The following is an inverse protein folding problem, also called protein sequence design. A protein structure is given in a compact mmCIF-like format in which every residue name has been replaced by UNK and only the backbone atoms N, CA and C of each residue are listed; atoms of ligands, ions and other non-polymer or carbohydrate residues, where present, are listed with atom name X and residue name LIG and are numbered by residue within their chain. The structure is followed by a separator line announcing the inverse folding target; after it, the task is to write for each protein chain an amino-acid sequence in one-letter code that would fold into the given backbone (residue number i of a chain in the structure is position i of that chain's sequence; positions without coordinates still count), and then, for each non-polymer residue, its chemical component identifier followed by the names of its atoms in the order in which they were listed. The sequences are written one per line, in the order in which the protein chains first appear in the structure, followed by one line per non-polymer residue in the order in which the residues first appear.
data_IF_291853939887
#
_entry.id   IF_291853939887
#
_cell.length_a   1.000
_cell.length_b   1.000
_cell.length_c   1.000
_cell.angle_alpha   90.00
_cell.angle_beta   90.00
_cell.angle_gamma   90.00
#
_symmetry.space_group_name_H-M   'P 1'
#
loop_
_entity.id
_entity.type
_entity.pdbx_description
1 polymer ?
#
# COMPACT_ATOMS: atom_id res chain seq x y z
N UNK A 1 24.86 7.00 -27.18
CA UNK A 1 23.86 5.29 -26.72
C UNK A 1 22.62 5.88 -26.81
N UNK A 2 22.04 4.48 -27.42
CA UNK A 2 20.90 4.63 -28.07
C UNK A 2 19.95 3.75 -26.57
N UNK A 3 18.74 4.07 -26.24
CA UNK A 3 17.59 4.13 -25.20
C UNK A 3 16.46 3.88 -26.80
N UNK A 4 16.03 2.42 -26.13
CA UNK A 4 15.02 1.79 -26.59
C UNK A 4 14.04 1.57 -25.59
N UNK A 5 12.23 2.13 -26.01
CA UNK A 5 11.56 1.86 -25.07
C UNK A 5 10.73 0.63 -25.64
N UNK A 6 10.23 -0.70 -25.16
CA UNK A 6 9.19 -1.18 -25.76
C UNK A 6 7.69 -1.52 -24.75
N UNK A 7 7.37 -1.59 -25.51
CA UNK A 7 5.46 -1.69 -24.78
C UNK A 7 5.38 -3.09 -24.67
N UNK A 8 4.33 -3.38 -23.55
CA UNK A 8 4.02 -4.95 -23.35
C UNK A 8 2.21 -4.88 -23.01
N UNK A 9 1.80 -5.43 -23.76
CA UNK A 9 0.60 -6.02 -23.00
C UNK A 9 0.72 -6.65 -21.83
N UNK A 10 -0.46 -6.05 -20.92
CA UNK A 10 -0.64 -7.05 -19.62
C UNK A 10 -1.39 -8.24 -20.02
N UNK A 11 -0.69 -9.31 -19.53
CA UNK A 11 -0.94 -10.75 -19.75
C UNK A 11 -0.27 -11.44 -20.46
N UNK A 12 0.24 -10.94 -21.49
CA UNK A 12 1.58 -11.59 -22.60
C UNK A 12 2.36 -11.90 -21.89
N UNK A 13 3.32 -11.48 -22.80
CA UNK A 13 4.62 -12.00 -22.57
C UNK A 13 5.24 -11.03 -21.84
N UNK A 14 5.46 -10.78 -20.34
CA UNK A 14 6.18 -9.59 -19.35
C UNK A 14 7.60 -10.04 -18.75
N UNK A 15 8.32 -10.84 -19.18
CA UNK A 15 9.20 -11.70 -18.71
C UNK A 15 10.18 -10.91 -18.34
N UNK A 16 10.72 -9.74 -19.62
CA UNK A 16 11.23 -8.67 -19.29
C UNK A 16 11.29 -7.44 -18.32
N UNK A 17 9.27 -7.23 -18.10
CA UNK A 17 9.04 -6.20 -17.09
C UNK A 17 9.02 -6.71 -16.07
N UNK A 18 9.04 -8.21 -15.55
CA UNK A 18 9.28 -8.52 -14.18
C UNK A 18 10.97 -8.52 -13.92
N UNK A 19 11.85 -8.98 -14.40
CA UNK A 19 12.98 -8.98 -14.62
C UNK A 19 13.61 -7.77 -14.38
N UNK A 20 12.46 -6.57 -15.23
CA UNK A 20 13.78 -5.30 -14.79
C UNK A 20 14.01 -4.67 -13.51
N UNK A 21 12.61 -4.92 -12.70
CA UNK A 21 13.06 -4.84 -11.01
C UNK A 21 14.29 -5.60 -10.44
N UNK A 22 14.43 -7.02 -10.57
CA UNK A 22 15.60 -7.55 -10.06
C UNK A 22 16.57 -7.02 -10.45
N UNK A 23 16.77 -6.46 -11.45
CA UNK A 23 17.94 -5.64 -12.44
C UNK A 23 18.35 -4.35 -12.28
N UNK A 24 17.27 -3.91 -11.65
CA UNK A 24 17.54 -2.59 -10.67
C UNK A 24 17.83 -2.36 -9.28
N UNK A 25 16.80 -3.70 -8.69
CA UNK A 25 17.49 -3.54 -7.36
C UNK A 25 18.46 -4.56 -6.74
N UNK A 26 19.69 -4.99 -8.05
CA UNK A 26 20.36 -5.96 -7.72
C UNK A 26 21.46 -5.05 -6.78
N UNK A 27 21.70 -6.07 -5.91
CA UNK A 27 22.98 -5.54 -4.80
C UNK A 27 21.97 -4.88 -3.49
N UNK A 28 21.03 -4.62 -3.28
CA UNK A 28 20.11 -3.80 -2.24
C UNK A 28 20.17 -4.81 -1.54
N UNK A 29 20.47 -4.05 -0.62
CA UNK A 29 20.20 -5.34 0.93
C UNK A 29 18.72 -5.24 1.37
N UNK A 30 18.29 -4.04 1.11
CA UNK A 30 17.10 -3.40 1.85
C UNK A 30 15.73 -4.24 0.56
N UNK A 31 16.05 -4.45 -0.57
CA UNK A 31 14.93 -4.58 -1.45
C UNK A 31 14.32 -6.38 -0.91
N UNK A 32 13.15 -6.45 -1.01
CA UNK A 32 12.61 -7.96 -1.05
C UNK A 32 11.82 -8.40 -1.94
N UNK A 33 12.53 -9.12 -2.89
CA UNK A 33 11.61 -9.92 -4.45
C UNK A 33 10.15 -9.98 -4.21
N UNK A 34 9.30 -9.34 -4.65
CA UNK A 34 7.75 -10.15 -4.70
C UNK A 34 7.98 -11.59 -5.19
N UNK A 35 6.74 -11.94 -4.54
CA UNK A 35 6.30 -13.16 -5.15
C UNK A 35 6.02 -13.60 -6.95
N UNK A 36 6.63 -13.67 -7.69
CA UNK A 36 6.88 -13.94 -9.01
C UNK A 36 5.42 -14.29 -9.30
N UNK A 37 4.52 -15.28 -9.04
CA UNK A 37 3.37 -15.65 -9.47
C UNK A 37 2.08 -14.60 -8.61
N UNK A 38 2.41 -14.17 -7.68
CA UNK A 38 1.84 -13.19 -7.66
C UNK A 38 1.57 -11.89 -8.11
N UNK A 39 2.81 -11.06 -8.52
CA UNK A 39 3.58 -9.86 -9.04
C UNK A 39 2.92 -10.16 -10.63
N UNK A 40 3.24 -11.12 -11.14
CA UNK A 40 2.31 -11.60 -12.45
C UNK A 40 0.76 -11.77 -12.48
N UNK A 41 0.02 -12.34 -11.20
CA UNK A 41 -1.02 -11.88 -11.33
C UNK A 41 -1.94 -10.85 -11.62
N UNK A 42 -1.21 -9.72 -10.71
CA UNK A 42 -1.55 -8.67 -10.49
C UNK A 42 -1.59 -7.99 -11.76
N UNK A 43 -0.70 -8.51 -13.11
CA UNK A 43 -0.66 -8.06 -14.08
C UNK A 43 -0.97 -8.80 -15.25
N UNK A 44 -2.05 -9.63 -14.41
CA UNK A 44 -3.05 -9.96 -15.71
C UNK A 44 -4.21 -9.95 -15.83
N UNK A 45 -4.83 -9.62 -16.57
CA UNK A 45 -6.37 -9.12 -17.01
C UNK A 45 -7.48 -10.07 -16.28
N UNK A 46 -7.34 -11.50 -17.08
CA UNK A 46 -8.47 -12.46 -16.32
C UNK A 46 -7.80 -12.77 -14.56
N UNK A 47 -7.09 -12.49 -13.90
CA UNK A 47 -6.65 -12.74 -12.20
C UNK A 47 -7.04 -11.13 -11.51
N UNK A 48 -6.96 -10.20 -12.48
CA UNK A 48 -7.36 -8.51 -11.81
C UNK A 48 -8.10 -8.06 -12.12
N UNK A 49 -9.23 -7.99 -10.89
CA UNK A 49 -10.38 -6.95 -11.27
C UNK A 49 -10.22 -5.49 -11.25
N UNK A 50 -8.79 -4.83 -11.03
CA UNK A 50 -8.57 -3.53 -11.87
C UNK A 50 -8.92 -3.58 -13.63
N UNK A 51 -8.64 -3.86 -13.86
CA UNK A 51 -8.88 -4.12 -15.29
C UNK A 51 -10.41 -4.33 -16.02
N UNK A 52 -11.15 -4.89 -14.94
CA UNK A 52 -12.48 -4.39 -15.54
C UNK A 52 -12.97 -2.94 -15.96
N UNK A 53 -12.37 -2.50 -15.18
CA UNK A 53 -12.22 -0.80 -14.75
C UNK A 53 -11.26 0.13 -15.43
N UNK A 54 -9.97 -0.27 -15.76
CA UNK A 54 -8.63 -0.28 -15.97
C UNK A 54 -8.15 -0.23 -17.14
N UNK A 55 -7.67 0.69 -17.94
CA UNK A 55 -7.11 0.28 -19.32
C UNK A 55 -5.18 0.50 -18.56
N UNK A 56 -4.41 -0.49 -18.90
CA UNK A 56 -3.00 -0.36 -18.47
C UNK A 56 -2.25 -0.86 -19.95
N UNK A 57 -0.75 0.19 -19.88
CA UNK A 57 -0.07 -0.82 -20.19
C UNK A 57 1.61 -0.46 -20.00
N UNK A 58 2.27 -1.34 -20.43
CA UNK A 58 3.73 -1.81 -19.53
C UNK A 58 4.69 -1.48 -20.46
N UNK A 59 5.85 -0.56 -19.63
CA UNK A 59 7.07 -0.32 -20.65
C UNK A 59 8.32 -0.99 -19.82
N UNK A 60 9.19 -1.50 -21.05
CA UNK A 60 10.42 -1.55 -20.23
C UNK A 60 11.81 -0.65 -21.31
N UNK A 61 12.93 -0.21 -20.75
CA UNK A 61 13.52 0.59 -20.97
C UNK A 61 15.24 -0.48 -21.64
N UNK A 62 15.57 -0.35 -22.34
CA UNK A 62 16.65 -0.76 -23.18
C UNK A 62 18.07 0.19 -23.31
N UNK A 63 19.23 0.04 -22.57
CA UNK A 63 20.39 1.09 -23.13
C UNK A 63 21.34 0.07 -23.33
N UNK A 64 21.41 0.17 -25.00
CA UNK A 64 22.72 -0.68 -26.03
C UNK A 64 22.66 -2.31 -25.09
N UNK A 65 21.43 -2.07 -26.04
CA UNK A 65 21.21 -3.39 -25.52
C UNK A 65 20.73 -4.65 -24.34
N UNK A 66 21.05 -3.80 -23.27
CA UNK A 66 20.61 -4.41 -21.48
C UNK A 66 19.53 -3.56 -21.16
N UNK A 67 18.65 -4.46 -20.61
CA UNK A 67 17.50 -4.20 -19.70
C UNK A 67 17.77 -2.95 -18.27
N UNK A 68 17.33 -1.51 -18.73
CA UNK A 68 17.68 -1.08 -17.52
C UNK A 68 16.24 0.10 -16.45
N UNK A 69 15.76 -0.63 -17.00
CA UNK A 69 13.92 0.10 -16.46
C UNK A 69 13.01 -0.29 -16.64
N UNK A 70 11.54 0.03 -16.00
CA UNK A 70 10.08 -0.27 -16.37
C UNK A 70 9.57 1.09 -15.71
N UNK A 71 8.07 1.19 -16.22
CA UNK A 71 7.34 1.75 -15.73
C UNK A 71 5.99 1.43 -16.58
N UNK A 72 4.77 1.34 -16.08
CA UNK A 72 3.41 1.38 -16.41
C UNK A 72 2.96 2.97 -16.63
N UNK A 73 1.79 2.40 -17.61
CA UNK A 73 0.87 3.27 -17.69
C UNK A 73 -0.59 2.93 -17.68
N UNK A 74 -1.37 3.85 -16.87
CA UNK A 74 -2.82 3.28 -16.54
C UNK A 74 -3.89 4.22 -16.67
N UNK A 75 -5.06 4.16 -16.55
CA UNK A 75 -6.18 5.04 -16.78
C UNK A 75 -7.49 4.45 -15.88
N UNK A 76 -7.57 5.00 -14.82
CA UNK A 76 -9.00 4.24 -13.81
C UNK A 76 -10.59 5.14 -14.43
N UNK A 77 -10.74 4.71 -14.58
CA UNK A 77 -12.20 4.80 -15.29
C UNK A 77 -12.76 5.23 -13.86
N UNK A 78 -12.95 5.00 -12.93
CA UNK A 78 -13.84 5.18 -11.61
C UNK A 78 -12.66 6.00 -11.12
N UNK A 79 -11.80 6.35 -11.65
CA UNK A 79 -11.45 7.84 -10.58
C UNK A 79 -11.73 8.82 -11.73
N UNK A 80 -11.66 8.76 -13.02
CA UNK A 80 -12.11 9.84 -13.96
C UNK A 80 -13.69 10.42 -14.02
N UNK A 81 -14.12 9.44 -13.26
CA UNK A 81 -16.00 9.38 -13.20
C UNK A 81 -16.14 10.39 -11.93
N UNK A 82 -14.84 10.29 -10.88
CA UNK A 82 -15.58 10.75 -9.79
C UNK A 82 -14.70 11.80 -9.07
N UNK A 83 -13.58 12.19 -9.96
CA UNK A 83 -12.64 13.36 -9.96
C UNK A 83 -12.78 14.30 -10.62
N UNK A 84 -13.26 13.64 -12.41
CA UNK A 84 -13.05 14.40 -13.34
C UNK A 84 -11.86 15.45 -13.67
N UNK A 85 -10.75 15.00 -13.82
CA UNK A 85 -9.59 15.92 -13.78
C UNK A 85 -9.20 15.68 -14.86
N UNK A 86 -9.09 14.95 -15.73
CA UNK A 86 -8.61 13.73 -16.80
C UNK A 86 -6.80 13.74 -16.14
N UNK A 87 -7.11 12.98 -15.21
CA UNK A 87 -5.77 12.54 -15.00
C UNK A 87 -5.46 11.07 -15.34
N UNK A 88 -4.78 10.71 -15.62
CA UNK A 88 -3.98 9.55 -16.11
C UNK A 88 -2.68 8.63 -14.63
N UNK A 89 -2.45 7.79 -14.64
CA UNK A 89 -1.39 7.65 -13.48
C UNK A 89 -0.18 6.52 -14.71
N UNK A 90 0.77 6.50 -13.98
CA UNK A 90 1.99 5.57 -14.05
C UNK A 90 2.41 5.17 -12.87
N UNK A 91 3.20 3.97 -13.13
CA UNK A 91 3.48 3.31 -11.90
C UNK A 91 4.98 1.95 -12.10
N UNK A 92 4.79 1.25 -11.10
CA UNK A 92 6.27 0.21 -11.25
C UNK A 92 7.47 1.16 -11.71
N UNK A 93 7.35 2.18 -11.19
CA UNK A 93 8.72 3.35 -12.27
C UNK A 93 10.07 2.24 -11.63
N UNK A 94 11.04 2.09 -11.92
CA UNK A 94 12.44 1.58 -11.54
C UNK A 94 13.52 1.55 -12.89
N UNK A 95 14.29 2.34 -12.45
CA UNK A 95 15.47 2.73 -13.20
C UNK A 95 16.53 2.32 -12.50
N UNK A 96 17.66 2.40 -13.41
CA UNK A 96 19.29 2.11 -13.23
C UNK A 96 19.39 3.56 -12.68
N UNK A 97 20.05 3.73 -12.36
CA UNK A 97 20.68 5.66 -11.83
C UNK A 97 21.20 6.36 -13.22
N UNK A 98 20.26 6.41 -14.19
CA UNK A 98 20.58 7.48 -15.39
C UNK A 98 19.10 7.83 -15.55
N UNK A 99 19.43 9.35 -15.78
CA UNK A 99 18.38 10.05 -15.92
C UNK A 99 17.77 10.47 -17.12
N UNK A 100 18.15 9.99 -18.26
CA UNK A 100 18.01 9.37 -19.51
C UNK A 100 17.05 8.94 -19.61
N UNK A 101 17.50 7.51 -19.02
CA UNK A 101 16.72 6.06 -18.99
C UNK A 101 14.94 6.84 -18.28
N UNK A 102 15.45 7.29 -17.17
CA UNK A 102 14.08 8.00 -16.52
C UNK A 102 12.91 8.98 -17.42
N UNK A 103 13.79 9.43 -17.81
CA UNK A 103 12.99 10.54 -18.96
C UNK A 103 12.36 9.88 -19.64
N UNK A 104 13.01 9.14 -21.13
CA UNK A 104 12.42 7.92 -21.90
C UNK A 104 11.47 7.23 -20.99
N UNK A 105 11.15 6.25 -20.06
CA UNK A 105 10.14 5.87 -19.27
C UNK A 105 9.21 6.42 -19.28
N UNK A 106 9.01 7.99 -18.56
CA UNK A 106 8.17 8.89 -18.63
C UNK A 106 7.66 9.62 -19.75
N UNK A 107 8.46 9.78 -20.99
CA UNK A 107 7.77 10.23 -21.56
C UNK A 107 6.97 9.35 -22.52
N UNK A 108 7.38 7.68 -22.79
CA UNK A 108 6.61 7.10 -22.91
C UNK A 108 5.52 6.79 -22.55
N UNK A 109 5.33 6.53 -20.80
CA UNK A 109 4.04 6.87 -20.23
C UNK A 109 3.09 8.11 -20.43
N UNK A 110 3.74 8.98 -20.53
CA UNK A 110 3.08 10.47 -21.14
C UNK A 110 2.53 10.08 -22.33
N UNK A 111 3.08 9.96 -23.61
CA UNK A 111 2.36 9.77 -24.56
C UNK A 111 1.46 8.69 -24.58
N UNK A 112 1.61 8.07 -24.38
CA UNK A 112 0.35 7.00 -24.15
C UNK A 112 -1.29 7.68 -23.60
N UNK A 113 -0.96 8.13 -22.59
CA UNK A 113 -1.43 8.89 -21.65
C UNK A 113 -2.07 10.11 -22.37
N UNK A 114 -1.07 10.73 -23.11
CA UNK A 114 -2.14 12.04 -23.86
C UNK A 114 -2.76 11.38 -25.12
N UNK A 115 -2.51 10.33 -25.94
CA UNK A 115 -3.19 9.58 -27.08
C UNK A 115 -5.04 9.06 -26.39
N UNK A 116 -4.84 9.15 -25.36
CA UNK A 116 -6.37 9.05 -24.95
C UNK A 116 -7.19 9.94 -24.10
N UNK A 117 -6.36 11.17 -24.11
CA UNK A 117 -6.96 12.20 -23.63
C UNK A 117 -6.87 12.99 -22.62
N UNK A 118 -5.60 12.14 -21.57
CA UNK A 118 -5.40 12.47 -20.23
C UNK A 118 -4.72 14.16 -20.35
N UNK A 119 -4.84 14.48 -19.75
CA UNK A 119 -4.01 16.19 -19.60
C UNK A 119 -2.81 15.77 -18.33
N UNK A 120 -3.29 15.40 -17.57
CA UNK A 120 -2.40 15.30 -15.88
C UNK A 120 -1.99 13.71 -16.22
N UNK A 121 -0.91 13.21 -15.60
CA UNK A 121 -0.50 12.59 -15.10
C UNK A 121 0.46 12.06 -14.24
N UNK A 122 -0.05 11.06 -12.80
CA UNK A 122 -0.30 11.59 -11.56
C UNK A 122 0.99 9.94 -11.00
N UNK A 123 1.81 9.97 -10.54
CA UNK A 123 2.47 8.36 -9.87
C UNK A 123 3.14 8.49 -9.08
N UNK A 124 4.09 7.40 -8.59
CA UNK A 124 3.71 6.52 -9.17
C UNK A 124 2.97 5.87 -8.45
N UNK A 125 1.71 4.89 -9.12
CA UNK A 125 0.84 4.26 -8.04
C UNK A 125 0.84 2.87 -9.47
N UNK A 126 1.04 1.81 -8.08
CA UNK A 126 1.19 0.55 -8.59
C UNK A 126 0.12 -0.33 -9.11
N UNK A 127 -0.62 0.38 -10.56
CA UNK A 127 -2.23 0.30 -10.78
C UNK A 127 -3.37 1.33 -10.07
N UNK A 128 -3.73 1.28 -9.06
CA UNK A 128 -4.41 2.36 -8.57
C UNK A 128 -3.72 2.56 -6.93
N UNK A 129 -4.24 3.57 -6.04
CA UNK A 129 -4.26 4.11 -5.06
C UNK A 129 -4.27 3.24 -3.06
N UNK A 130 -4.92 2.35 -4.30
CA UNK A 130 -4.81 0.87 -2.86
C UNK A 130 -3.81 0.06 -3.10
N UNK A 131 -2.91 0.12 -3.68
CA UNK A 131 -1.61 -0.25 -3.79
C UNK A 131 -0.85 -0.13 -3.36
N UNK A 132 1.01 -0.49 -4.45
CA UNK A 132 1.85 0.28 -4.05
C UNK A 132 2.06 1.77 -4.26
N UNK A 133 2.00 2.87 -3.90
CA UNK A 133 1.90 4.36 -4.09
C UNK A 133 3.67 5.02 -3.48
N UNK A 134 3.69 5.81 -4.49
CA UNK A 134 4.92 6.48 -4.11
C UNK A 134 6.63 6.23 -4.83
N UNK A 135 7.32 7.22 -4.96
CA UNK A 135 8.52 6.73 -4.52
C UNK A 135 9.45 7.28 -3.17
N UNK A 136 9.89 6.19 -2.66
CA UNK A 136 10.54 5.95 -1.64
C UNK A 136 11.55 7.19 -1.32
N UNK A 137 11.88 8.54 -0.76
CA UNK A 137 12.51 9.30 -0.91
C UNK A 137 13.32 9.26 0.44
N UNK A 138 12.78 8.59 1.79
CA UNK A 138 13.44 8.78 2.70
C UNK A 138 13.86 7.51 3.84
N UNK A 139 14.50 6.58 4.13
CA UNK A 139 14.66 5.35 5.14
C UNK A 139 14.71 3.70 4.00
N UNK A 140 15.54 4.23 3.15
CA UNK A 140 15.80 3.44 1.94
C UNK A 140 16.61 2.12 2.94
N UNK A 141 16.88 2.18 3.98
CA UNK A 141 18.04 1.31 4.73
C UNK A 141 17.26 0.07 5.32
N UNK A 142 15.57 0.39 5.22
CA UNK A 142 14.80 -0.34 5.81
C UNK A 142 13.84 -1.08 5.04
N UNK A 143 14.06 -2.29 5.22
CA UNK A 143 12.97 -3.13 4.19
C UNK A 143 11.69 -2.54 4.14
N UNK A 144 10.91 -2.91 2.77
CA UNK A 144 9.43 -2.31 2.66
C UNK A 144 8.91 -3.99 3.83
N UNK A 145 8.02 -3.09 3.91
CA UNK A 145 6.43 -4.44 4.82
C UNK A 145 6.03 -4.58 3.96
N UNK A 146 4.52 -5.52 4.20
CA UNK A 146 3.88 -6.17 3.38
C UNK A 146 2.93 -4.59 2.49
N UNK A 147 3.05 -4.72 1.64
CA UNK A 147 2.25 -4.12 0.70
C UNK A 147 2.79 -2.71 0.44
N UNK A 148 4.16 -2.33 0.92
CA UNK A 148 4.47 -1.00 0.65
C UNK A 148 5.51 -1.14 -0.43
N UNK A 149 5.77 0.25 -1.31
CA UNK A 149 7.24 -0.03 -2.23
C UNK A 149 8.63 -0.11 -1.67
N UNK A 150 9.33 -0.32 -2.40
CA UNK A 150 11.22 -0.08 -2.31
C UNK A 150 11.25 0.98 -3.20
N UNK A 151 12.77 2.02 -3.09
CA UNK A 151 12.86 2.49 -4.59
C UNK A 151 14.52 2.53 -4.23
N UNK A 152 14.81 2.57 -5.07
CA UNK A 152 16.80 3.53 -5.32
C UNK A 152 16.96 4.74 -4.76
N UNK A 153 17.63 4.75 -3.91
CA UNK A 153 18.12 6.02 -3.47
C UNK A 153 18.50 7.06 -4.68
N UNK A 154 18.65 6.73 -5.89
CA UNK A 154 18.69 7.92 -6.92
C UNK A 154 17.09 8.77 -7.53
N UNK A 155 16.45 7.50 -7.53
CA UNK A 155 14.61 7.25 -8.31
C UNK A 155 14.14 8.44 -7.47
N UNK A 156 13.97 9.08 -6.87
CA UNK A 156 13.43 11.07 -6.41
C UNK A 156 14.05 11.94 -7.69
N UNK A 157 15.78 11.26 -7.54
CA UNK A 157 16.40 12.94 -8.64
C UNK A 157 16.17 12.42 -9.51
N UNK A 158 15.86 11.00 -10.59
CA UNK A 158 15.36 10.59 -11.92
C UNK A 158 14.22 11.40 -12.32
N UNK A 159 13.11 10.74 -11.35
CA UNK A 159 11.56 11.35 -11.20
C UNK A 159 11.52 12.63 -11.52
N UNK A 160 12.46 13.60 -10.82
CA UNK A 160 12.32 14.86 -10.57
C UNK A 160 13.13 15.54 -12.55
N UNK A 161 14.60 14.71 -12.56
CA UNK A 161 14.65 15.00 -13.99
C UNK A 161 14.36 15.01 -15.37
N UNK A 162 13.55 13.82 -15.32
CA UNK A 162 12.07 13.44 -16.10
C UNK A 162 11.21 14.48 -16.31
N UNK A 163 11.18 15.69 -15.51
CA UNK A 163 10.04 17.04 -15.04
C UNK A 163 8.79 16.51 -14.33
N UNK A 164 8.98 15.63 -13.46
CA UNK A 164 7.71 15.82 -12.41
C UNK A 164 8.23 15.94 -11.60
N UNK A 165 6.77 17.01 -10.73
CA UNK A 165 6.80 17.69 -9.53
C UNK A 165 6.09 16.77 -8.54
N UNK A 166 6.65 17.54 -7.36
CA UNK A 166 5.85 16.94 -6.35
C UNK A 166 4.46 16.88 -6.53
N UNK A 167 3.56 15.99 -5.78
CA UNK A 167 2.13 16.57 -5.45
C UNK A 167 1.58 15.86 -4.32
N UNK A 168 2.11 14.86 -3.76
CA UNK A 168 1.74 14.05 -2.58
C UNK A 168 3.23 13.52 -1.54
N UNK A 169 3.10 14.04 -0.58
CA UNK A 169 4.08 12.87 0.26
C UNK A 169 3.25 11.82 1.11
N UNK A 170 3.65 10.98 1.57
CA UNK A 170 2.91 9.88 2.65
C UNK A 170 4.31 9.20 3.46
N UNK A 171 3.55 8.97 4.78
CA UNK A 171 4.71 9.14 5.83
C UNK A 171 4.09 7.42 5.98
N UNK A 172 5.12 6.79 6.53
CA UNK A 172 4.83 5.30 7.43
C UNK A 172 5.80 5.88 8.83
N UNK A 173 5.37 5.50 9.76
CA UNK A 173 5.41 5.74 11.29
C UNK A 173 5.95 3.94 11.84
N UNK A 174 6.95 4.43 12.34
CA UNK A 174 7.40 2.93 12.60
C UNK A 174 7.19 3.41 14.48
N UNK A 175 6.31 2.16 15.22
CA UNK A 175 6.06 2.00 16.62
C UNK A 175 6.55 0.53 17.62
N UNK A 176 7.20 1.30 18.39
CA UNK A 176 7.48 -0.19 19.22
C UNK A 176 6.67 -0.64 20.19
N UNK A 177 6.00 -1.76 20.19
CA UNK A 177 5.79 -2.84 21.50
C UNK A 177 6.34 -2.27 22.66
N UNK A 178 4.96 -2.28 23.65
CA UNK A 178 5.31 -2.14 24.97
C UNK A 178 5.98 -1.33 25.49
N UNK A 179 5.21 0.26 24.32
CA UNK A 179 5.67 1.91 24.86
C UNK A 179 4.93 2.20 24.80
N UNK A 180 3.14 2.17 25.10
CA UNK A 180 2.16 2.75 24.96
C UNK A 180 1.56 3.82 26.45
N UNK A 181 1.96 5.30 25.44
CA UNK A 181 2.04 6.45 26.57
C UNK A 181 0.47 6.40 27.30
N UNK A 182 1.07 6.77 28.59
CA UNK A 182 -0.13 7.12 29.98
C UNK A 182 -1.54 7.54 29.22
N UNK A 183 -1.21 8.66 28.52
CA UNK A 183 -2.32 9.18 28.12
C UNK A 183 -3.45 8.24 27.19
N UNK A 184 -3.25 8.18 26.48
CA UNK A 184 -3.34 7.18 25.44
C UNK A 184 -4.14 5.75 25.77
N UNK A 185 -3.57 4.99 26.96
CA UNK A 185 -3.69 4.21 27.92
C UNK A 185 -5.37 4.66 28.28
N UNK A 186 -5.03 5.82 29.14
CA UNK A 186 -6.19 6.39 29.82
C UNK A 186 -7.25 6.63 28.76
N UNK A 187 -7.42 7.09 27.61
CA UNK A 187 -8.03 7.36 26.53
C UNK A 187 -9.16 5.63 26.50
N UNK A 188 -7.90 4.73 26.18
CA UNK A 188 -8.57 3.55 25.97
C UNK A 188 -9.33 2.45 27.20
N UNK A 189 -8.72 2.66 28.31
CA UNK A 189 -9.53 2.57 29.91
C UNK A 189 -10.81 3.48 29.65
N UNK A 190 -11.31 4.95 29.59
CA UNK A 190 -12.34 5.34 29.20
C UNK A 190 -12.93 4.48 28.45
N UNK A 191 -12.44 4.41 26.76
CA UNK A 191 -13.68 4.04 26.11
C UNK A 191 -14.18 2.21 26.35
N UNK A 192 -12.98 1.81 27.16
CA UNK A 192 -13.53 0.35 27.78
C UNK A 192 -14.56 -0.10 28.54
N UNK A 193 -14.54 1.34 29.52
CA UNK A 193 -15.43 1.65 30.76
C UNK A 193 -16.90 2.19 29.81
N UNK A 194 -17.29 1.62 28.50
CA UNK A 194 -18.47 2.38 27.94
C UNK A 194 -19.42 1.15 28.22
N UNK A 195 -20.15 0.92 28.54
CA UNK A 195 -21.25 -0.48 28.28
C UNK A 195 -21.69 -0.98 26.99
N UNK A 196 -21.85 0.29 26.46
CA UNK A 196 -22.81 0.35 24.65
C UNK A 196 -20.63 -0.28 23.78
N UNK A 197 -19.79 -0.30 24.07
CA UNK A 197 -18.65 -0.34 23.13
C UNK A 197 -18.06 -1.31 23.64
N UNK A 198 -18.00 -2.14 22.38
CA UNK A 198 -17.89 -3.62 22.07
C UNK A 198 -16.28 -3.70 21.06
N UNK A 199 -15.14 -4.21 21.24
CA UNK A 199 -13.86 -4.83 20.63
C UNK A 199 -14.22 -5.60 20.36
N UNK A 200 -14.68 -6.46 19.37
CA UNK A 200 -14.68 -8.10 18.82
C UNK A 200 -13.77 -8.26 17.46
N UNK A 201 -13.34 -9.38 17.74
CA UNK A 201 -12.27 -9.76 16.40
C UNK A 201 -13.21 -10.31 15.40
N UNK A 202 -12.52 -10.40 13.89
CA UNK A 202 -13.27 -10.43 12.84
C UNK A 202 -13.13 -12.11 13.41
N UNK A 203 -14.50 -12.73 12.31
CA UNK A 203 -14.86 -14.11 12.48
C UNK A 203 -14.54 -14.44 10.96
N UNK A 204 -13.24 -15.43 10.79
CA UNK A 204 -12.97 -16.19 9.66
C UNK A 204 -14.19 -16.59 9.07
N UNK A 205 -14.80 -17.35 9.75
CA UNK A 205 -15.82 -18.21 9.19
C UNK A 205 -17.07 -17.62 8.86
N UNK A 206 -16.97 -15.76 9.00
CA UNK A 206 -18.23 -15.06 8.20
C UNK A 206 -17.24 -13.77 7.25
N UNK A 207 -16.39 -14.32 6.73
CA UNK A 207 -15.85 -13.66 6.23
C UNK A 207 -16.42 -12.28 4.80
N UNK A 208 -17.69 -12.93 4.08
CA UNK A 208 -17.84 -12.17 3.18
C UNK A 208 -18.55 -10.85 4.14
N UNK A 209 -19.40 -11.23 5.56
CA UNK A 209 -20.15 -10.11 6.27
C UNK A 209 -19.14 -9.37 6.57
N UNK A 210 -18.14 -10.01 7.48
CA UNK A 210 -16.94 -8.97 7.88
C UNK A 210 -16.55 -8.13 6.96
N UNK A 211 -16.03 -8.66 5.22
CA UNK A 211 -15.29 -7.84 4.94
C UNK A 211 -16.71 -6.98 4.01
N UNK A 212 -17.72 -6.92 3.79
CA UNK A 212 -18.61 -5.98 4.01
C UNK A 212 -19.22 -4.73 5.01
N UNK A 213 -19.27 -5.11 6.10
CA UNK A 213 -18.64 -3.96 7.38
C UNK A 213 -17.58 -3.60 7.38
N UNK A 214 -16.70 -4.13 6.74
CA UNK A 214 -14.76 -3.29 6.59
C UNK A 214 -15.17 -2.54 5.43
N UNK A 215 -15.90 -2.93 4.66
CA UNK A 215 -16.05 -1.92 3.10
C UNK A 215 -16.79 -0.73 3.36
N UNK A 216 -17.85 -1.07 3.92
CA UNK A 216 -18.81 0.26 4.45
C UNK A 216 -18.29 1.44 5.62
N UNK A 217 -17.34 0.90 6.43
CA UNK A 217 -16.52 1.83 7.38
C UNK A 217 -15.22 2.23 6.31
N UNK A 218 -14.63 1.58 5.41
CA UNK A 218 -13.93 2.02 5.06
C UNK A 218 -14.28 3.10 4.18
N UNK A 219 -15.22 2.99 2.82
CA UNK A 219 -15.86 3.94 2.05
C UNK A 219 -16.48 5.07 2.74
N UNK A 220 -17.20 5.12 3.87
CA UNK A 220 -17.35 5.99 5.02
C UNK A 220 -16.48 6.71 5.46
N UNK A 221 -14.91 6.19 5.85
CA UNK A 221 -14.13 6.88 6.46
C UNK A 221 -12.87 7.47 5.78
N UNK A 222 -12.87 7.36 4.48
CA UNK A 222 -11.41 7.28 3.45
C UNK A 222 -12.43 8.77 2.38
N UNK A 223 -13.66 8.24 2.53
CA UNK A 223 -13.98 9.26 0.82
C UNK A 223 -13.60 10.87 0.60
N UNK A 224 -13.51 11.46 2.08
CA UNK A 224 -12.46 12.34 1.78
C UNK A 224 -11.31 12.76 1.69
N UNK A 225 -10.69 11.48 1.49
CA UNK A 225 -9.17 11.50 1.64
C UNK A 225 -8.70 11.76 -0.03
N UNK A 226 -7.97 12.29 -0.08
CA UNK A 226 -7.01 12.97 -1.53
C UNK A 226 -6.93 11.32 -2.62
N UNK A 227 -7.27 11.35 -4.03
CA UNK A 227 -6.84 10.52 -4.69
C UNK A 227 -8.36 9.39 -4.45
N UNK A 228 -8.78 9.21 -3.19
CA UNK A 228 -9.66 8.02 -2.97
C UNK A 228 -10.31 7.43 -4.38
N UNK A 229 -10.62 6.42 -4.04
CA UNK A 229 -11.53 5.83 -5.13
C UNK A 229 -11.95 4.49 -4.45
N UNK A 230 -13.35 4.21 -4.36
CA UNK A 230 -13.61 3.09 -3.61
C UNK A 230 -13.16 1.64 -4.15
N UNK A 231 -13.05 0.27 -3.43
CA UNK A 231 -13.00 -0.79 -4.08
C UNK A 231 -14.14 -1.26 -4.76
N UNK A 232 -14.66 -2.12 -5.71
CA UNK A 232 -15.38 -3.06 -6.14
C UNK A 232 -15.41 -3.93 -5.10
N UNK A 233 -16.95 -4.75 -5.17
CA UNK A 233 -16.89 -5.92 -4.54
C UNK A 233 -15.78 -7.19 -4.75
N UNK A 234 -15.97 -6.89 -6.34
CA UNK A 234 -14.70 -7.84 -6.62
C UNK A 234 -13.25 -7.82 -6.35
N UNK A 235 -12.85 -6.58 -6.06
CA UNK A 235 -11.61 -6.20 -5.39
C UNK A 235 -11.31 -6.61 -4.11
N UNK A 236 -12.47 -6.31 -3.54
CA UNK A 236 -12.50 -6.56 -1.92
C UNK A 236 -12.31 -8.14 -1.79
N UNK A 237 -13.71 -9.15 -2.63
CA UNK A 237 -13.56 -10.26 -2.07
C UNK A 237 -12.33 -11.07 -2.44
N UNK A 238 -11.57 -10.02 -3.66
CA UNK A 238 -10.13 -10.76 -4.17
C UNK A 238 -9.12 -10.66 -2.48
N UNK A 239 -9.60 -9.54 -2.31
CA UNK A 239 -8.01 -9.14 -1.49
C UNK A 239 -8.48 -9.87 0.08
N UNK A 240 -9.42 -10.31 0.23
CA UNK A 240 -9.98 -10.94 1.07
C UNK A 240 -9.78 -12.86 1.41
N UNK A 241 -9.65 -13.20 0.07
CA UNK A 241 -9.15 -14.38 -0.43
C UNK A 241 -7.49 -14.61 -0.01
N UNK A 242 -7.15 -13.15 -0.98
CA UNK A 242 -5.21 -13.25 -0.71
C UNK A 242 -5.01 -12.98 0.90
N UNK A 243 -5.26 -12.27 1.43
CA UNK A 243 -5.09 -12.02 3.23
C UNK A 243 -5.42 -12.99 4.05
N UNK A 244 -6.72 -13.87 3.47
CA UNK A 244 -7.07 -14.78 4.68
C UNK A 244 -5.83 -15.93 5.37
N UNK A 245 -4.82 -16.04 4.31
CA UNK A 245 -3.60 -17.06 4.43
C UNK A 245 -2.68 -16.58 5.71
N UNK A 246 -2.58 -14.77 5.31
CA UNK A 246 -1.07 -14.31 6.31
C UNK A 246 -2.45 -14.00 7.69
N UNK A 247 -3.58 -13.46 7.53
CA UNK A 247 -4.38 -12.85 8.67
C UNK A 247 -4.31 -13.16 9.85
N UNK A 248 -3.89 -12.86 10.56
CA UNK A 248 -3.82 -12.65 12.14
C UNK A 248 -4.57 -12.45 12.79
N UNK A 249 -5.67 -13.43 13.10
CA UNK A 249 -6.90 -13.01 13.72
C UNK A 249 -7.14 -12.18 15.08
N UNK A 250 -6.06 -12.09 15.69
CA UNK A 250 -5.63 -11.24 16.57
C UNK A 250 -5.60 -9.54 16.48
N UNK A 251 -4.97 -9.40 15.02
CA UNK A 251 -4.71 -8.36 14.54
C UNK A 251 -5.73 -7.82 13.61
N UNK A 252 -7.23 -8.43 13.97
CA UNK A 252 -8.10 -7.41 13.13
C UNK A 252 -9.02 -8.04 13.80
N UNK A 253 -9.89 -6.08 14.27
CA UNK A 253 -10.54 -6.14 14.92
C UNK A 253 -12.02 -5.22 14.63
N UNK A 254 -13.05 -5.09 14.84
CA UNK A 254 -14.22 -4.18 14.73
C UNK A 254 -14.69 -3.46 16.24
N UNK A 255 -15.14 -2.08 15.58
CA UNK A 255 -14.96 -2.04 16.82
C UNK A 255 -17.16 -1.66 16.83
N UNK A 256 -17.80 -1.59 18.09
CA UNK A 256 -19.65 -2.03 17.99
C UNK A 256 -19.99 -0.84 18.96
N UNK A 257 -21.04 -0.05 18.55
CA UNK A 257 -21.62 0.79 19.78
C UNK A 257 -23.30 0.40 19.41
N UNK A 258 -23.34 0.19 20.88
CA UNK A 258 -25.05 -0.59 20.64
C UNK A 258 -24.89 -1.59 19.20
N UNK A 259 -24.24 -2.71 19.31
CA UNK A 259 -24.29 -3.78 18.03
C UNK A 259 -23.93 -3.07 16.77
N UNK A 260 -23.97 -1.76 16.67
CA UNK A 260 -23.62 -1.08 15.43
C UNK A 260 -22.10 -1.19 15.16
N UNK A 261 -21.32 -1.57 14.00
CA UNK A 261 -20.19 -1.48 13.55
C UNK A 261 -19.70 -0.20 12.95
N UNK A 262 -19.10 0.43 14.26
CA UNK A 262 -18.39 1.55 13.82
C UNK A 262 -17.39 2.28 13.66
N UNK A 263 -16.45 0.96 14.17
CA UNK A 263 -14.90 1.51 13.63
C UNK A 263 -14.24 0.16 13.67
N UNK A 264 -13.01 0.04 12.16
CA UNK A 264 -12.34 -0.90 12.26
C UNK A 264 -10.72 -0.66 12.41
N UNK A 265 -9.90 -2.29 12.88
CA UNK A 265 -8.60 -2.01 13.13
C UNK A 265 -8.03 -3.27 12.03
N UNK A 266 -7.35 -3.03 11.02
CA UNK A 266 -6.78 -4.36 10.81
C UNK A 266 -5.15 -4.53 10.51
N UNK A 267 -4.46 -4.57 10.97
CA UNK A 267 -2.93 -5.12 10.86
C UNK A 267 -3.04 -6.88 10.36
N UNK A 268 -1.53 -6.60 9.46
CA UNK A 268 -1.41 -7.87 8.50
C UNK A 268 0.22 -7.94 9.25
N UNK A 269 0.64 -9.24 9.34
CA UNK A 269 2.08 -9.53 9.62
C UNK A 269 2.80 -9.81 8.10
N UNK A 270 3.81 -8.36 8.57
CA UNK A 270 4.97 -8.36 7.80
C UNK A 270 5.37 -9.73 6.71
N UNK A 271 4.78 -10.14 5.67
CA UNK A 271 5.01 -10.78 4.40
C UNK A 271 6.52 -10.86 4.36
N UNK A 272 6.55 -9.63 3.94
CA UNK A 272 8.32 -9.61 3.42
C UNK A 272 9.31 -9.71 4.47
N UNK A 273 9.23 -9.74 5.52
CA UNK A 273 10.32 -10.59 6.17
C UNK A 273 10.45 -12.41 6.82
N UNK A 274 8.90 -12.81 6.30
CA UNK A 274 8.58 -14.12 5.49
C UNK A 274 9.22 -14.81 4.58
N UNK A 275 9.21 -14.03 3.27
CA UNK A 275 9.44 -14.67 2.14
C UNK A 275 11.00 -14.15 1.59
N UNK A 276 11.57 -13.29 2.34
CA UNK A 276 12.74 -12.22 1.77
C UNK A 276 14.30 -12.86 1.29
N UNK A 277 14.21 -14.16 1.65
CA UNK A 277 15.25 -15.43 1.51
C UNK A 277 14.45 -16.13 -0.03
N UNK A 278 13.32 -16.24 -0.44
CA UNK A 278 12.65 -17.08 -1.71
C UNK A 278 13.08 -16.58 -3.00
N UNK A 279 14.15 -15.59 -3.00
CA UNK A 279 13.92 -14.73 -4.60
C UNK A 279 12.62 -14.97 -5.54
N UNK A 280 11.77 -14.35 -4.98
CA UNK A 280 10.22 -14.42 -5.66
C UNK A 280 10.01 -16.18 -6.27
N UNK A 281 10.66 -16.90 -5.17
CA UNK A 281 9.54 -18.43 -5.77
C UNK A 281 9.16 -19.18 -4.27
N UNK A 282 8.12 -19.56 -5.00
CA UNK A 282 7.07 -20.21 -3.89
C UNK A 282 6.77 -21.71 -4.49
N UNK A 283 7.97 -22.70 -4.32
CA UNK A 283 7.77 -23.69 -3.88
C UNK A 283 6.86 -24.33 -3.11
N UNK A 284 6.76 -26.03 -2.65
CA UNK A 284 6.32 -26.81 -1.86
C UNK A 284 7.43 -26.46 -0.60
N UNK A 285 8.63 -26.59 -0.65
CA UNK A 285 9.54 -26.07 0.50
C UNK A 285 9.46 -24.59 0.92
N UNK A 286 8.92 -23.82 0.12
CA UNK A 286 9.24 -22.65 0.47
C UNK A 286 7.60 -22.40 1.33
N UNK A 287 6.44 -22.66 0.77
CA UNK A 287 5.24 -22.59 1.17
C UNK A 287 4.83 -23.08 2.39
N UNK A 288 5.85 -24.66 2.96
CA UNK A 288 6.09 -25.08 3.79
C UNK A 288 6.82 -24.09 5.19
N UNK A 289 8.17 -23.65 4.66
CA UNK A 289 8.76 -22.73 5.16
C UNK A 289 7.97 -21.83 5.80
N UNK A 290 7.25 -20.99 4.37
CA UNK A 290 5.78 -19.68 4.93
C UNK A 290 5.41 -19.49 6.16
N UNK A 291 4.72 -20.82 5.79
CA UNK A 291 3.50 -21.45 6.54
C UNK A 291 4.25 -21.51 8.02
N UNK A 292 4.68 -22.59 8.44
CA UNK A 292 6.07 -21.97 9.64
C UNK A 292 6.35 -20.80 10.38
N UNK A 293 6.86 -20.24 8.90
CA UNK A 293 7.43 -18.70 9.57
C UNK A 293 5.78 -17.61 10.18
N UNK A 294 5.19 -17.37 9.92
CA UNK A 294 4.01 -16.98 9.86
C UNK A 294 3.27 -17.54 10.79
N UNK A 295 3.11 -18.98 11.16
CA UNK A 295 2.49 -19.51 12.07
C UNK A 295 2.68 -19.67 13.57
N UNK A 296 4.17 -20.57 13.31
CA UNK A 296 5.10 -21.09 14.65
C UNK A 296 6.19 -19.68 15.07
N UNK A 297 7.11 -19.60 13.75
CA UNK A 297 8.28 -18.29 13.93
C UNK A 297 7.57 -17.47 14.28
N UNK A 298 6.52 -16.79 13.54
CA UNK A 298 6.03 -15.38 13.40
C UNK A 298 7.03 -14.41 13.35
N UNK A 299 6.64 -13.39 12.22
CA UNK A 299 7.57 -12.81 11.60
C UNK A 299 7.41 -11.33 13.15
N UNK A 300 8.68 -10.55 13.14
CA UNK A 300 9.04 -9.73 14.51
C UNK A 300 8.20 -8.25 13.98
N UNK A 301 7.20 -8.18 13.21
CA UNK A 301 6.71 -7.02 12.53
C UNK A 301 4.97 -7.15 12.14
N UNK A 302 3.82 -6.36 12.26
CA UNK A 302 3.03 -6.23 11.51
C UNK A 302 2.71 -4.68 11.09
N UNK A 303 1.83 -4.82 9.60
CA UNK A 303 1.65 -3.33 9.11
C UNK A 303 0.16 -3.18 9.67
N UNK A 304 0.13 -2.13 10.28
CA UNK A 304 -1.69 -1.43 10.18
C UNK A 304 -1.80 -0.66 9.55
N UNK A 305 -2.63 -1.85 8.50
CA UNK A 305 -2.42 -0.75 7.09
C UNK A 305 -4.27 -0.25 6.63
N UNK A 306 -5.14 -0.86 8.06
CA UNK A 306 -6.40 0.39 7.99
C UNK A 306 -6.69 0.29 9.59
N UNK A 307 -7.13 1.59 9.90
CA UNK A 307 -7.76 1.94 11.02
C UNK A 307 -8.91 3.32 10.35
N UNK A 308 -10.00 2.78 11.00
CA UNK A 308 -11.40 3.73 9.85
C UNK A 308 -12.29 3.75 11.06
N UNK A 309 -13.32 4.86 11.54
CA UNK A 309 -14.17 5.26 12.39
C UNK A 309 -14.74 5.72 11.21
N UNK A 310 -15.97 5.67 11.52
CA UNK A 310 -17.59 6.14 11.01
C UNK A 310 -17.13 7.66 10.94
N UNK A 311 -17.75 8.30 9.81
CA UNK A 311 -17.68 9.78 9.86
C UNK A 311 -18.78 10.46 10.70
N UNK A 312 -19.91 9.83 11.11
CA UNK A 312 -20.44 10.13 12.12
C UNK A 312 -20.20 10.12 13.60
N UNK A 313 -18.91 9.79 14.31
CA UNK A 313 -18.23 9.59 15.48
C UNK A 313 -17.60 10.89 15.52
N UNK A 314 -17.04 11.14 14.22
CA UNK A 314 -15.98 11.96 14.04
C UNK A 314 -16.11 13.44 14.91
N UNK A 315 -15.53 14.19 16.04
CA UNK A 315 -16.14 14.98 16.89
C UNK A 315 -17.12 14.84 18.18
N UNK A 316 -16.99 13.58 17.97
CA UNK A 316 -18.15 13.61 19.48
C UNK A 316 -17.33 13.48 20.60
N UNK A 317 -17.92 14.26 21.61
CA UNK A 317 -17.32 14.52 23.27
C UNK A 317 -17.29 13.07 23.87
N UNK A 318 -17.89 12.16 23.38
CA UNK A 318 -18.41 11.24 23.96
C UNK A 318 -17.59 9.63 23.90
N UNK A 319 -16.92 9.85 22.38
CA UNK A 319 -16.44 8.63 21.61
C UNK A 319 -15.29 9.18 21.03
N UNK A 320 -14.43 11.02 21.41
CA UNK A 320 -13.64 11.08 20.78
C UNK A 320 -12.03 10.61 21.25
N UNK A 321 -11.92 9.72 22.62
CA UNK A 321 -10.86 8.59 22.76
C UNK A 321 -10.96 7.61 21.85
N UNK A 322 -12.37 6.96 20.99
CA UNK A 322 -11.82 5.96 20.01
C UNK A 322 -11.14 5.31 19.30
N UNK A 323 -10.26 6.85 18.83
CA UNK A 323 -9.32 6.45 17.69
C UNK A 323 -7.66 6.06 18.84
N UNK A 324 -7.65 6.71 19.72
CA UNK A 324 -6.90 6.28 20.60
C UNK A 324 -6.81 4.74 21.51
N UNK A 325 -7.71 4.33 21.29
CA UNK A 325 -8.75 3.22 22.12
C UNK A 325 -8.32 2.15 21.01
N UNK A 326 -8.55 2.17 20.00
CA UNK A 326 -7.97 1.23 18.62
C UNK A 326 -6.59 0.92 18.53
N UNK A 327 -5.82 2.24 18.31
CA UNK A 327 -4.27 2.07 18.64
C UNK A 327 -3.42 1.22 20.13
N UNK A 328 -4.39 1.67 20.99
CA UNK A 328 -3.88 1.07 22.46
C UNK A 328 -4.15 -0.41 22.04
N UNK A 329 -5.05 -0.89 21.55
CA UNK A 329 -6.36 -1.80 21.46
C UNK A 329 -5.00 -2.84 20.74
N UNK A 330 -4.69 -2.55 18.93
CA UNK A 330 -4.12 -3.14 18.56
C UNK A 330 -2.70 -3.12 18.77
N UNK A 331 -1.71 -2.18 19.23
CA UNK A 331 -0.32 -2.68 19.76
C UNK A 331 -0.45 -3.53 21.08
N UNK A 332 -1.38 -4.02 22.04
CA UNK A 332 -1.29 -4.61 23.15
C UNK A 332 -1.63 -6.05 22.82
N UNK A 333 -2.59 -5.95 21.84
CA UNK A 333 -2.52 -7.52 20.67
C UNK A 333 -1.27 -8.11 19.75
N UNK A 334 -0.95 -6.77 19.59
CA UNK A 334 0.60 -7.21 19.01
C UNK A 334 1.43 -7.95 19.76
N UNK A 335 1.78 -7.08 20.67
CA UNK A 335 2.88 -7.13 22.24
C UNK A 335 2.39 -8.70 22.34
N UNK A 336 0.86 -9.36 22.64
CA UNK A 336 0.60 -10.36 23.20
C UNK A 336 0.42 -11.26 22.53
N UNK A 337 0.71 -11.24 21.22
CA UNK A 337 1.00 -11.84 19.59
C UNK A 337 2.46 -12.29 19.37
N UNK A 338 3.46 -11.42 20.14
CA UNK A 338 4.81 -11.49 19.98
C UNK A 338 4.93 -10.75 19.30
N UNK A 339 4.85 -9.72 18.29
CA UNK A 339 5.18 -8.72 17.60
C UNK A 339 6.40 -7.44 18.03
N UNK A 340 7.30 -7.52 17.65
CA UNK A 340 8.20 -6.35 18.21
C UNK A 340 7.99 -5.00 18.28
N UNK A 341 7.69 -4.81 16.72
CA UNK A 341 7.31 -3.31 16.16
C UNK A 341 5.80 -3.35 14.85
N UNK A 342 5.35 -2.14 14.83
CA UNK A 342 4.59 -2.09 14.12
C UNK A 342 4.95 -0.69 13.18
N UNK A 343 4.23 -0.88 11.72
CA UNK A 343 4.68 0.20 11.06
C UNK A 343 2.99 0.64 10.77
N UNK A 344 2.99 1.88 10.58
CA UNK A 344 1.20 2.38 10.48
C UNK A 344 1.75 3.25 9.34
N UNK A 345 1.12 2.34 8.33
CA UNK A 345 1.24 3.20 6.54
C UNK A 345 -0.02 2.99 5.80
N UNK A 346 -0.01 3.48 4.85
CA UNK A 346 0.49 5.10 4.92
C UNK A 346 -0.32 5.85 5.29
N UNK A 347 0.40 7.61 5.20
CA UNK A 347 -1.14 8.39 5.84
C UNK A 347 -0.44 9.50 5.29
N UNK A 348 -1.42 10.40 4.54
CA UNK A 348 -1.12 11.37 3.77
C UNK A 348 0.10 12.64 4.87
N UNK A 349 0.26 13.39 4.04
CA UNK A 349 1.29 14.31 4.69
C UNK A 349 0.26 15.37 5.55
N UNK A 350 -1.03 15.91 4.75
CA UNK A 350 -1.55 16.42 4.89
C UNK A 350 -3.02 16.29 6.27
N UNK A 351 -3.32 14.82 6.36
CA UNK A 351 -4.43 14.02 7.23
C UNK A 351 -3.29 14.37 8.38
N UNK A 352 -3.80 15.98 9.49
CA UNK A 352 -3.28 16.13 10.65
C UNK A 352 -4.04 15.59 11.72
N UNK A 353 -5.29 15.25 11.61
CA UNK A 353 -5.69 14.44 12.96
C UNK A 353 -4.98 13.00 13.11
N UNK A 354 -4.90 12.15 11.91
CA UNK A 354 -4.06 11.06 11.55
C UNK A 354 -2.59 11.04 12.21
N UNK A 355 -1.87 12.03 11.71
CA UNK A 355 -0.57 11.84 11.64
C UNK A 355 -0.82 12.51 13.71
N UNK A 356 -1.36 13.24 14.21
CA UNK A 356 -1.35 13.83 15.37
C UNK A 356 -1.39 12.50 16.56
N UNK A 357 -3.15 11.54 15.63
CA UNK A 357 -2.75 10.73 16.86
C UNK A 357 -1.97 9.60 16.79
N UNK A 358 -1.06 9.17 15.50
CA UNK A 358 0.12 8.19 15.82
C UNK A 358 1.49 8.99 16.46
N UNK A 359 1.53 10.00 16.15
CA UNK A 359 2.67 10.84 17.03
C UNK A 359 2.30 11.02 18.54
N UNK A 360 1.04 10.95 18.71
CA UNK A 360 0.47 10.93 20.24
C UNK A 360 0.61 9.47 20.63
N UNK A 361 1.04 8.33 19.80
CA UNK A 361 1.02 7.02 20.25
C UNK A 361 2.58 6.96 20.52
N UNK A 362 3.52 7.70 20.03
CA UNK A 362 5.03 7.74 20.43
C UNK A 362 5.62 7.08 18.92
N UNK A 363 4.98 6.90 17.99
CA UNK A 363 5.19 6.17 16.61
C UNK A 363 6.04 7.49 16.06
N UNK A 364 7.47 7.10 14.85
CA UNK A 364 8.19 8.24 14.70
C UNK A 364 7.87 7.76 13.34
N UNK A 365 7.99 8.91 12.01
CA UNK A 365 8.14 8.60 10.89
C UNK A 365 9.57 8.23 10.80
N UNK A 366 9.36 6.97 9.74
CA UNK A 366 10.90 6.42 9.29
C UNK A 366 10.75 6.07 7.97
N UNK A 367 10.21 6.46 6.93
CA UNK A 367 9.72 6.42 6.07
C UNK A 367 9.12 7.25 5.20
N UNK A 368 9.54 8.05 4.06
CA UNK A 368 8.58 8.61 2.96
C UNK A 368 8.67 8.63 1.96
N UNK A 369 7.32 8.35 1.54
CA UNK A 369 7.17 8.17 -0.32
C UNK A 369 6.90 9.37 -0.56
N UNK A 370 6.96 9.45 -2.27
CA UNK A 370 6.38 10.68 -2.98
C UNK A 370 5.82 10.33 -3.58
N UNK A 371 4.67 10.59 -4.01
CA UNK A 371 4.13 10.83 -5.49
C UNK A 371 3.96 12.38 -6.09
N UNK A 372 4.63 11.91 -7.62
CA UNK A 372 4.66 13.44 -8.43
C UNK A 372 3.33 13.51 -9.64
N UNK A 373 3.20 14.85 -10.08
CA UNK A 373 2.21 14.67 -11.12
C UNK A 373 3.34 15.70 -12.13
N UNK A 374 2.98 15.59 -13.27
CA UNK A 374 2.87 16.40 -14.73
C UNK A 374 2.37 16.50 -15.68
N UNK A 375 1.89 18.41 -16.13
CA UNK A 375 1.26 18.40 -16.57
C UNK A 375 1.44 17.55 -18.38
N UNK A 376 0.52 17.30 -18.83
CA UNK A 376 0.35 16.75 -20.32
C UNK A 376 0.14 17.81 -21.40
N UNK A 377 1.09 18.48 -22.43
CA UNK A 377 0.55 19.34 -23.48
C UNK A 377 -0.36 18.81 -24.40
N UNK A 378 -1.26 19.77 -24.69
CA UNK A 378 -2.34 19.31 -25.36
C UNK A 378 -1.69 18.85 -27.06
#
# INVERSE_FOLDING_TARGET
MTIEIREHTPGADIDDFVRAGRVVFEGDPAWVPPLDFDFRARLTPAKNPFFQRGEVTLFTAWKDGRLVGRTSAQIDHEHLRLHDDATGFFGFFDTIDDDEVGAALIDAAAAWLQRRGMKKMRGPLSLNMNEEVGVLIEGHEHPPVILMGHSRVWQDRVAQSAGLEKEKDFFAWRFETGKIPKRAERAWENVQGLPEVKLRTVEPRKMDRELAIIMEIFNDAWKENWGWVPATETEVKKMGEELRLILDRDLAFIAEIDHEPVAMCIALPNLNEVIRDFDGKLGPVQLAKMLWRLKVKRPKSARLMMLGIRSKLRGSKKYGGLSHALYVEIARRGEAAGYQWGELSWTLEDNAPVNLGIRSMGAKIYKKYRVYERELAQ
#
